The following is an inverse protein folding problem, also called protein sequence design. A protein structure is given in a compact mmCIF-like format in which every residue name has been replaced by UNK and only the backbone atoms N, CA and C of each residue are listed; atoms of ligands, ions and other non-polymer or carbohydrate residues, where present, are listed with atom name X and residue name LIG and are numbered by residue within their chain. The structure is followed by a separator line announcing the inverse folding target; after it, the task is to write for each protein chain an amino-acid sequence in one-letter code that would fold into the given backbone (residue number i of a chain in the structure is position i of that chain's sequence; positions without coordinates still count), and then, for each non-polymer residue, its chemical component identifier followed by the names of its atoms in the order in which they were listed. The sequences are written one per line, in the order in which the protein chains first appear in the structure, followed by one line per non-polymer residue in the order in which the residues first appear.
data_IF_279668027239
#
_entry.id   IF_279668027239
#
_cell.length_a   1.000
_cell.length_b   1.000
_cell.length_c   1.000
_cell.angle_alpha   90.00
_cell.angle_beta   90.00
_cell.angle_gamma   90.00
#
_symmetry.space_group_name_H-M   'P 1'
#
loop_
_entity.id
_entity.type
_entity.pdbx_description
1 polymer ?
#
# COMPACT_ATOMS: atom_id res chain seq x y z
N UNK A 1 4.35 14.08 -42.25
CA UNK A 1 4.23 14.50 -40.91
C UNK A 1 3.27 14.14 -40.12
N UNK A 2 3.63 12.94 -38.96
CA UNK A 2 3.06 12.33 -38.30
C UNK A 2 2.41 13.24 -36.74
N UNK A 3 1.16 14.21 -36.83
CA UNK A 3 0.53 14.68 -35.62
C UNK A 3 0.40 14.14 -34.46
N UNK A 4 1.67 13.63 -33.28
CA UNK A 4 1.20 13.25 -32.04
C UNK A 4 0.76 13.89 -31.56
N UNK A 5 -0.93 13.33 -31.24
CA UNK A 5 -2.19 14.16 -30.11
C UNK A 5 -2.07 13.60 -28.86
N UNK A 6 -1.06 14.08 -27.59
CA UNK A 6 -1.17 14.10 -26.56
C UNK A 6 -2.27 13.93 -26.20
N UNK A 7 -3.04 12.86 -26.08
CA UNK A 7 -4.49 12.91 -25.00
C UNK A 7 -4.23 12.73 -23.44
N UNK A 8 -4.59 14.06 -22.83
CA UNK A 8 -3.87 14.25 -21.30
C UNK A 8 -4.71 13.51 -20.25
N UNK A 9 -6.12 12.92 -20.71
CA UNK A 9 -7.26 12.73 -19.82
C UNK A 9 -7.13 11.22 -19.52
N UNK A 10 -6.40 10.29 -20.03
CA UNK A 10 -6.28 8.92 -19.42
C UNK A 10 -5.27 8.33 -18.31
N UNK A 11 -4.43 8.83 -17.46
CA UNK A 11 -4.11 8.62 -16.39
C UNK A 11 -5.06 8.52 -15.56
N UNK A 12 -6.25 7.42 -15.90
CA UNK A 12 -6.73 7.23 -14.52
C UNK A 12 -7.07 5.63 -14.59
N UNK A 13 -6.19 4.83 -14.79
CA UNK A 13 -5.60 4.17 -14.13
C UNK A 13 -4.36 3.96 -13.35
N UNK A 14 -4.86 4.08 -11.99
CA UNK A 14 -3.99 4.00 -10.53
C UNK A 14 -2.46 3.18 -10.63
N UNK A 15 -1.55 4.39 -11.60
CA UNK A 15 -0.66 4.69 -11.33
C UNK A 15 -0.02 5.04 -9.99
N UNK A 16 -0.22 4.44 -8.83
CA UNK A 16 0.92 4.12 -7.62
C UNK A 16 2.12 3.80 -8.15
N UNK A 17 2.71 4.86 -7.70
CA UNK A 17 4.41 5.12 -8.52
C UNK A 17 4.65 4.09 -7.45
N UNK A 18 5.66 3.40 -7.82
CA UNK A 18 6.58 3.03 -5.97
C UNK A 18 7.47 3.75 -5.36
N UNK A 19 7.14 5.02 -5.86
CA UNK A 19 7.81 6.18 -5.08
C UNK A 19 6.70 7.28 -4.41
N UNK A 20 5.35 7.14 -4.12
CA UNK A 20 4.77 7.24 -3.66
C UNK A 20 4.22 6.45 -2.30
N UNK A 21 4.26 4.64 -2.89
CA UNK A 21 4.42 3.80 -1.71
C UNK A 21 5.27 4.01 -0.69
N UNK A 22 6.91 4.12 -1.28
CA UNK A 22 7.67 4.19 -0.51
C UNK A 22 7.88 5.49 0.17
N UNK A 23 7.03 6.51 -0.29
CA UNK A 23 7.39 8.06 0.85
C UNK A 23 5.69 7.80 1.77
N UNK A 24 4.89 6.68 1.53
CA UNK A 24 3.58 7.21 2.58
C UNK A 24 4.08 6.11 3.32
N UNK A 25 3.96 6.00 4.94
CA UNK A 25 4.05 5.46 5.71
C UNK A 25 2.65 5.20 6.20
N UNK A 26 2.52 4.02 6.20
CA UNK A 26 1.13 3.11 6.96
C UNK A 26 1.53 2.67 8.65
N UNK A 27 0.74 2.98 9.62
CA UNK A 27 0.63 2.85 10.67
C UNK A 27 -0.41 1.46 10.69
N UNK A 28 0.33 0.36 11.60
CA UNK A 28 -0.52 -0.37 11.92
C UNK A 28 -0.37 -1.05 13.23
N UNK A 29 -1.51 -0.82 14.32
CA UNK A 29 -1.96 -1.32 15.45
C UNK A 29 -1.95 -3.02 15.48
N UNK A 30 -1.21 -3.03 16.48
CA UNK A 30 -0.93 -4.61 16.26
C UNK A 30 -1.84 -5.50 17.85
N UNK A 31 -2.36 -6.72 18.15
CA UNK A 31 -3.29 -6.93 18.89
C UNK A 31 -2.94 -6.39 20.10
N UNK A 32 -1.78 -6.30 20.98
CA UNK A 32 -1.45 -5.73 22.05
C UNK A 32 -1.48 -4.55 22.14
N UNK A 33 -2.27 -3.47 20.74
CA UNK A 33 -2.36 -2.15 21.68
C UNK A 33 -1.39 -1.78 20.68
N UNK A 34 -0.24 -2.04 20.70
CA UNK A 34 1.15 -1.59 20.05
C UNK A 34 1.08 -0.92 18.45
N UNK A 35 1.11 0.64 18.37
CA UNK A 35 1.14 0.91 16.73
C UNK A 35 2.55 1.52 16.22
N UNK A 36 2.94 0.40 14.87
CA UNK A 36 3.95 0.43 14.10
C UNK A 36 3.66 1.00 12.83
N UNK A 37 4.54 1.90 13.26
CA UNK A 37 5.15 2.87 11.51
C UNK A 37 6.13 1.76 10.62
N UNK A 38 5.61 1.23 9.53
CA UNK A 38 6.21 1.14 8.42
C UNK A 38 6.30 1.98 7.14
N UNK A 39 7.33 1.85 6.37
CA UNK A 39 6.81 2.43 4.60
C UNK A 39 6.04 1.29 3.76
N UNK A 40 5.35 1.90 2.98
CA UNK A 40 4.77 1.38 2.09
C UNK A 40 5.89 -0.54 1.31
N UNK A 41 7.21 0.29 0.91
CA UNK A 41 7.49 -0.80 0.62
C UNK A 41 8.74 -1.71 1.91
N UNK A 42 8.33 -1.45 2.82
CA UNK A 42 9.15 -2.34 3.75
C UNK A 42 8.46 -3.52 3.42
N UNK A 43 9.30 -4.32 3.97
CA UNK A 43 8.47 -6.01 4.15
C UNK A 43 8.09 -5.86 5.46
N UNK A 44 7.26 -7.00 5.94
CA UNK A 44 6.35 -7.11 7.00
C UNK A 44 6.17 -8.39 6.79
N UNK A 45 6.91 -8.91 8.15
CA UNK A 45 6.30 -10.50 8.73
C UNK A 45 4.92 -10.52 9.86
N UNK A 46 3.78 -11.27 8.90
CA UNK A 46 2.78 -11.11 9.83
C UNK A 46 1.76 -12.16 9.34
N UNK A 47 1.42 -13.34 10.78
CA UNK A 47 0.93 -14.45 10.46
C UNK A 47 2.10 -15.80 10.18
N UNK A 48 3.37 -15.50 9.96
CA UNK A 48 4.34 -16.05 9.40
C UNK A 48 4.60 -16.01 7.95
N UNK A 49 4.15 -15.04 7.26
CA UNK A 49 4.45 -14.67 5.71
C UNK A 49 4.82 -13.09 6.06
N UNK A 50 5.39 -13.27 5.04
CA UNK A 50 5.75 -11.77 4.68
C UNK A 50 5.49 -10.99 3.60
N UNK A 51 5.07 -9.64 4.14
CA UNK A 51 4.05 -8.83 3.05
C UNK A 51 4.65 -7.37 3.18
N UNK A 52 4.33 -6.61 1.92
CA UNK A 52 4.85 -5.49 1.73
C UNK A 52 3.69 -4.75 2.43
N UNK A 53 4.21 -3.33 3.84
CA UNK A 53 3.29 -2.62 4.25
C UNK A 53 1.84 -2.16 3.75
N UNK A 54 2.56 -1.38 2.16
CA UNK A 54 0.92 -1.49 1.43
C UNK A 54 0.26 -2.29 1.52
N UNK A 55 0.66 -3.80 1.17
CA UNK A 55 -0.26 -4.86 0.63
C UNK A 55 -0.82 -5.28 1.94
N UNK A 56 -0.48 -5.36 2.95
CA UNK A 56 -0.89 -5.75 4.40
C UNK A 56 -1.49 -4.21 5.09
N UNK A 57 -1.42 -3.50 5.11
CA UNK A 57 -2.51 -1.93 5.31
C UNK A 57 -4.09 -2.29 4.64
N UNK A 58 -3.75 -3.11 3.46
CA UNK A 58 -4.83 -3.17 2.49
C UNK A 58 -5.77 -4.27 3.33
N UNK A 59 -4.90 -5.47 3.17
CA UNK A 59 -5.34 -6.50 4.06
C UNK A 59 -6.32 -6.25 5.14
N UNK A 60 -5.37 -5.61 6.44
CA UNK A 60 -6.01 -5.06 7.34
C UNK A 60 -7.03 -4.33 7.37
N UNK A 61 -7.09 -3.55 6.65
CA UNK A 61 -8.25 -2.34 6.49
C UNK A 61 -9.33 -2.98 5.79
N UNK A 62 -9.27 -3.66 4.81
CA UNK A 62 -10.43 -4.71 4.25
C UNK A 62 -11.29 -5.38 5.50
N UNK A 63 -10.43 -5.54 6.74
CA UNK A 63 -11.13 -6.12 8.12
C UNK A 63 -10.99 -7.84 8.07
N UNK A 64 -9.95 -8.21 7.27
CA UNK A 64 -9.60 -9.66 7.53
C UNK A 64 -9.27 -10.48 8.33
N UNK A 65 -8.56 -8.99 9.57
CA UNK A 65 -7.87 -9.67 10.47
C UNK A 65 -9.17 -9.15 12.02
N UNK A 66 -9.86 -8.70 11.02
CA UNK A 66 -10.77 -7.68 12.55
C UNK A 66 -12.30 -8.62 12.54
N UNK A 67 -12.08 -9.82 12.87
CA UNK A 67 -14.08 -10.78 12.90
C UNK A 67 -13.59 -11.46 13.66
N UNK A 68 -13.07 -11.65 15.03
CA UNK A 68 -13.14 -12.98 15.89
C UNK A 68 -14.49 -12.48 16.50
#
# INVERSE_FOLDING_TARGET
CTTFRFNPEAFQGVLVREQDIANTRYRFVLSDGTEVEARGDEEIEYDGEIHSAANLYDALKEGYYGKL
#
